data_IF_622266914608
#
_entry.id   IF_622266914608
#
_cell.length_a   1.000
_cell.length_b   1.000
_cell.length_c   1.000
_cell.angle_alpha   90.00
_cell.angle_beta   90.00
_cell.angle_gamma   90.00
#
_symmetry.space_group_name_H-M   'P 1'
#
loop_
_entity.id
_entity.type
_entity.pdbx_description
1 polymer ?
#
# COMPACT_ATOMS: atom_id res chain seq x y z
N UNK A 1 15.34 -23.12 -28.07
CA UNK A 1 15.43 -23.73 -26.95
C UNK A 1 14.38 -23.44 -26.03
N UNK A 2 12.72 -23.71 -25.58
CA UNK A 2 11.89 -23.01 -25.16
C UNK A 2 12.72 -23.44 -23.16
N UNK A 3 12.77 -21.84 -23.10
CA UNK A 3 13.10 -21.46 -21.71
C UNK A 3 11.63 -22.32 -20.63
N UNK A 4 12.50 -23.47 -20.10
CA UNK A 4 11.50 -23.97 -18.99
C UNK A 4 10.92 -22.70 -18.61
N UNK A 5 9.56 -22.95 -17.87
CA UNK A 5 8.76 -21.62 -17.04
C UNK A 5 9.64 -22.18 -15.64
N UNK A 6 9.88 -20.92 -15.17
CA UNK A 6 10.67 -21.37 -13.92
C UNK A 6 9.56 -21.69 -12.91
N UNK A 7 9.88 -22.42 -11.85
CA UNK A 7 8.83 -22.47 -10.82
C UNK A 7 8.40 -21.23 -9.69
N UNK A 8 7.13 -21.25 -9.41
CA UNK A 8 6.50 -20.46 -8.43
C UNK A 8 7.60 -20.16 -7.14
N UNK A 9 8.27 -21.60 -6.53
CA UNK A 9 9.19 -20.92 -6.11
C UNK A 9 10.48 -20.13 -5.98
N UNK A 10 10.84 -20.54 -7.30
CA UNK A 10 12.16 -20.12 -7.86
C UNK A 10 11.91 -18.66 -8.29
N UNK A 11 10.58 -18.19 -8.73
CA UNK A 11 10.31 -16.86 -8.87
C UNK A 11 10.16 -15.79 -7.54
N UNK A 12 9.69 -16.88 -6.66
CA UNK A 12 9.46 -15.92 -5.22
C UNK A 12 10.99 -15.94 -4.67
N UNK A 13 11.61 -16.47 -4.72
CA UNK A 13 13.19 -16.70 -4.20
C UNK A 13 13.83 -15.85 -4.86
N UNK A 14 13.93 -15.82 -6.29
CA UNK A 14 14.94 -14.66 -7.21
C UNK A 14 14.15 -13.19 -6.71
N UNK A 15 12.90 -12.82 -6.44
CA UNK A 15 11.94 -11.59 -6.42
C UNK A 15 12.86 -11.39 -4.87
N UNK A 16 12.85 -11.98 -4.14
CA UNK A 16 13.04 -11.77 -2.82
C UNK A 16 14.52 -11.88 -2.45
N UNK A 17 15.85 -12.16 -3.36
CA UNK A 17 16.91 -12.22 -2.92
C UNK A 17 17.44 -10.88 -2.49
N UNK A 18 18.62 -11.09 -1.58
CA UNK A 18 18.94 -9.40 -1.53
C UNK A 18 18.22 -8.87 -0.14
N UNK A 19 16.69 -9.47 0.27
CA UNK A 19 16.44 -8.79 1.51
C UNK A 19 16.68 -9.38 2.66
N UNK A 20 16.40 -8.52 3.57
CA UNK A 20 17.03 -9.39 4.96
C UNK A 20 16.26 -10.52 5.18
N UNK A 21 17.13 -11.30 5.56
CA UNK A 21 16.80 -13.05 5.98
C UNK A 21 15.49 -13.26 7.44
N UNK A 22 15.75 -12.14 8.18
CA UNK A 22 15.01 -12.29 9.43
C UNK A 22 13.11 -12.00 9.51
N UNK A 23 13.14 -10.69 8.41
CA UNK A 23 12.21 -10.37 7.94
C UNK A 23 11.09 -11.21 6.61
N UNK A 24 12.59 -11.38 5.97
CA UNK A 24 12.07 -12.54 5.12
C UNK A 24 10.81 -13.55 5.45
N UNK A 25 11.89 -14.66 6.84
CA UNK A 25 11.02 -15.70 7.50
C UNK A 25 9.76 -15.07 8.01
N UNK A 26 9.56 -14.05 8.26
CA UNK A 26 7.90 -13.46 8.54
C UNK A 26 7.49 -13.51 7.74
N UNK A 27 7.80 -12.61 6.22
CA UNK A 27 6.70 -12.64 4.90
C UNK A 27 6.34 -13.96 4.55
N UNK A 28 7.47 -14.76 4.57
CA UNK A 28 7.10 -16.47 4.09
C UNK A 28 5.87 -17.07 5.42
N UNK A 29 5.97 -16.94 6.41
CA UNK A 29 4.90 -16.77 7.28
C UNK A 29 3.47 -16.57 7.19
N UNK A 30 3.64 -15.49 7.02
CA UNK A 30 2.47 -14.37 6.81
C UNK A 30 1.81 -14.86 5.61
N UNK A 31 2.67 -15.06 4.51
CA UNK A 31 1.97 -15.99 3.26
C UNK A 31 1.65 -17.21 3.37
N UNK A 32 1.86 -17.74 4.04
CA UNK A 32 1.33 -18.89 4.45
C UNK A 32 0.27 -19.36 5.05
N UNK A 33 -0.34 -17.89 6.17
CA UNK A 33 -1.61 -18.63 6.65
C UNK A 33 -2.27 -18.42 5.98
N UNK A 34 -2.80 -17.19 4.92
CA UNK A 34 -4.03 -16.92 3.79
C UNK A 34 -3.32 -16.53 2.53
N UNK A 35 -4.32 -17.16 1.56
CA UNK A 35 -4.05 -16.44 0.18
C UNK A 35 -3.80 -15.40 0.15
N UNK A 36 -4.94 -14.61 0.38
CA UNK A 36 -4.88 -13.17 0.61
C UNK A 36 -3.73 -12.23 1.39
N UNK A 37 -2.70 -12.91 2.31
CA UNK A 37 -1.51 -12.69 2.80
C UNK A 37 -0.39 -12.53 1.45
N UNK A 38 -0.70 -13.83 1.08
CA UNK A 38 0.06 -14.81 -0.15
C UNK A 38 0.25 -13.79 -1.32
N UNK A 39 -0.95 -13.19 -2.10
CA UNK A 39 -1.49 -12.08 -3.20
C UNK A 39 -0.62 -11.07 -2.87
N UNK A 40 -1.00 -10.17 -1.22
CA UNK A 40 0.18 -9.10 -1.11
C UNK A 40 1.49 -9.27 -0.69
N UNK A 41 1.95 -10.67 -0.64
CA UNK A 41 3.24 -10.88 -0.69
C UNK A 41 4.01 -10.85 -2.29
N UNK A 42 3.09 -11.68 -3.08
CA UNK A 42 3.71 -12.01 -4.14
C UNK A 42 2.96 -10.82 -5.41
N UNK A 43 3.08 -9.26 -5.66
CA UNK A 43 2.65 -8.84 -6.17
C UNK A 43 3.05 -8.69 -8.08
N UNK A 44 4.72 -9.55 -7.93
CA UNK A 44 5.02 -9.57 -8.92
C UNK A 44 4.50 -10.77 -9.75
N UNK A 45 3.83 -12.00 -8.89
CA UNK A 45 3.84 -13.08 -9.70
C UNK A 45 2.20 -12.70 -10.12
N UNK A 46 1.63 -11.69 -9.53
CA UNK A 46 0.00 -11.68 -10.57
C UNK A 46 0.37 -10.97 -11.64
N UNK A 47 1.02 -9.87 -11.69
CA UNK A 47 1.56 -9.14 -13.10
C UNK A 47 1.89 -9.92 -14.05
N UNK A 48 3.41 -11.01 -13.37
CA UNK A 48 3.45 -12.16 -14.42
C UNK A 48 2.25 -12.41 -15.38
N UNK A 49 0.88 -12.86 -14.32
CA UNK A 49 0.11 -13.60 -14.98
C UNK A 49 -0.77 -12.51 -15.88
N UNK A 50 -1.43 -11.82 -14.76
CA UNK A 50 -2.03 -10.18 -15.82
C UNK A 50 -1.61 -9.77 -16.84
N UNK A 51 -0.16 -9.78 -17.60
CA UNK A 51 0.34 -9.25 -18.42
C UNK A 51 -0.04 -10.47 -19.72
N UNK A 52 -0.49 -11.28 -19.02
CA UNK A 52 -1.12 -12.57 -20.24
C UNK A 52 -2.42 -12.63 -20.39
N UNK A 53 -3.06 -11.80 -20.04
CA UNK A 53 -4.79 -12.09 -20.06
C UNK A 53 -5.16 -10.53 -20.84
N UNK A 54 -6.27 -11.18 -21.46
CA UNK A 54 -7.08 -10.34 -22.44
C UNK A 54 -8.03 -8.75 -20.80
N UNK A 55 -6.93 -7.92 -21.57
CA UNK A 55 -7.19 -6.90 -20.68
C UNK A 55 -8.62 -6.11 -21.63
N UNK A 56 -9.72 -5.45 -21.27
CA UNK A 56 -10.47 -4.32 -22.04
C UNK A 56 -9.32 -3.63 -22.73
N UNK A 57 -9.22 -3.65 -23.94
CA UNK A 57 -8.47 -2.93 -25.00
C UNK A 57 -8.85 -0.89 -24.76
N UNK A 58 -9.97 -0.72 -24.25
CA UNK A 58 -10.03 0.64 -24.06
C UNK A 58 -10.32 1.22 -22.88
N UNK A 59 -9.36 0.21 -21.95
CA UNK A 59 -9.01 0.94 -20.70
C UNK A 59 -8.29 2.14 -20.93
N UNK A 60 -8.47 3.05 -20.32
CA UNK A 60 -7.80 4.06 -20.34
C UNK A 60 -5.93 4.21 -19.70
N UNK A 61 -5.31 4.56 -20.01
CA UNK A 61 -3.85 5.08 -19.34
C UNK A 61 -4.35 5.95 -17.74
N UNK A 62 -4.00 5.38 -16.77
CA UNK A 62 -4.40 6.51 -15.99
C UNK A 62 -2.74 6.12 -14.73
N UNK A 63 -2.79 7.24 -13.83
CA UNK A 63 -2.05 6.68 -12.71
C UNK A 63 -2.07 5.91 -11.51
N UNK A 64 -2.22 4.55 -11.65
CA UNK A 64 -2.41 3.41 -10.76
C UNK A 64 -1.45 3.33 -9.57
N UNK A 65 -1.96 2.92 -9.03
CA UNK A 65 -1.10 2.38 -7.15
C UNK A 65 -0.28 1.47 -7.58
N UNK A 66 -0.47 0.42 -8.34
CA UNK A 66 -0.18 -0.45 -8.44
C UNK A 66 -0.43 -2.24 -7.99
N UNK A 67 -0.25 -1.80 -6.62
CA UNK A 67 -1.01 -3.06 -5.36
C UNK A 67 -2.10 -2.78 -5.10
N UNK A 68 -2.88 -2.81 -5.59
CA UNK A 68 -4.51 -2.10 -5.21
C UNK A 68 -4.70 -3.50 -4.88
N UNK A 69 -5.63 -3.26 -3.26
CA UNK A 69 -5.81 -4.62 -2.38
C UNK A 69 -6.69 -3.90 -1.47
N UNK A 70 -7.64 -4.85 -1.25
CA UNK A 70 -8.63 -4.49 -0.05
C UNK A 70 -8.09 -3.47 1.41
N UNK A 71 -6.83 -3.60 1.36
CA UNK A 71 -6.06 -3.32 2.69
C UNK A 71 -4.97 -1.96 2.38
N UNK A 72 -5.15 -1.64 0.95
CA UNK A 72 -4.43 -0.90 0.68
C UNK A 72 -5.25 0.73 0.63
N UNK A 73 -6.01 0.57 1.63
CA UNK A 73 -6.92 1.77 1.98
C UNK A 73 -6.89 2.03 3.30
N UNK A 74 -6.45 3.36 3.74
CA UNK A 74 -6.72 4.38 5.19
C UNK A 74 -6.75 5.39 5.73
N UNK A 75 -6.86 5.67 6.90
CA UNK A 75 -6.43 7.08 7.44
C UNK A 75 -5.10 7.34 7.56
N UNK A 76 -4.56 9.00 6.97
CA UNK A 76 -3.58 9.73 7.10
C UNK A 76 -3.50 11.04 7.59
N UNK A 77 -2.86 11.33 8.34
CA UNK A 77 -2.95 12.98 8.37
C UNK A 77 -1.99 13.86 7.46
N UNK A 78 -3.14 15.00 6.71
CA UNK A 78 -2.26 15.46 5.73
C UNK A 78 -1.31 16.45 6.18
N UNK A 79 -0.62 17.64 5.35
CA UNK A 79 0.18 18.53 5.62
C UNK A 79 -0.64 19.19 6.19
N UNK A 80 -1.82 19.65 5.82
CA UNK A 80 -2.72 20.87 6.08
C UNK A 80 -3.34 20.02 7.82
N UNK A 81 -2.60 19.18 8.33
CA UNK A 81 -3.38 18.59 9.77
C UNK A 81 -4.46 17.97 9.62
N UNK A 82 -5.34 18.05 8.73
CA UNK A 82 -6.68 17.51 9.08
C UNK A 82 -6.35 15.50 8.79
N UNK A 83 -7.41 14.95 9.27
CA UNK A 83 -7.23 13.30 8.35
C UNK A 83 -8.09 13.19 7.68
N UNK A 84 -7.14 12.34 6.60
CA UNK A 84 -8.24 11.83 5.13
C UNK A 84 -8.36 9.98 5.71
N UNK A 85 -9.09 9.32 4.42
CA UNK A 85 -8.93 8.15 4.49
C UNK A 85 -9.02 8.05 2.83
N UNK A 86 -7.91 7.69 2.26
CA UNK A 86 -7.39 7.29 0.68
C UNK A 86 -6.51 6.26 0.36
N UNK A 87 -6.00 5.92 -0.87
CA UNK A 87 -5.05 4.80 -1.14
C UNK A 87 -3.85 5.20 -0.19
N UNK A 88 -3.28 4.19 -0.33
CA UNK A 88 -1.76 4.39 1.41
C UNK A 88 -0.37 3.99 0.52
N UNK A 89 -0.55 2.98 -0.42
CA UNK A 89 1.12 2.33 -0.65
C UNK A 89 1.02 2.81 -2.33
N UNK A 90 2.09 3.03 -2.26
CA UNK A 90 2.41 3.66 -4.13
C UNK A 90 3.47 2.96 -4.23
N UNK A 91 4.28 1.72 -3.61
CA UNK A 91 5.44 1.53 -3.99
C UNK A 91 5.29 1.13 -5.89
N UNK A 92 4.52 0.34 -5.98
CA UNK A 92 4.24 -0.23 -7.09
C UNK A 92 3.80 0.72 -8.52
N UNK A 93 3.44 1.95 -7.88
CA UNK A 93 2.85 3.37 -8.98
C UNK A 93 3.42 3.52 -10.04
N UNK A 94 2.58 3.15 -11.40
CA UNK A 94 3.32 3.53 -12.95
C UNK A 94 2.44 3.96 -13.40
N UNK A 95 2.28 4.50 -14.46
CA UNK A 95 1.71 4.97 -15.74
C UNK A 95 0.82 3.77 -16.74
N UNK A 96 -0.62 3.15 -16.49
CA UNK A 96 -0.84 2.24 -16.64
C UNK A 96 -2.34 1.98 -17.22
N UNK A 97 -2.71 1.03 -17.93
CA UNK A 97 -4.01 0.92 -18.01
C UNK A 97 -4.73 0.65 -16.26
N UNK A 98 -6.20 1.67 -16.46
CA UNK A 98 -7.19 1.44 -15.39
C UNK A 98 -7.24 -0.05 -14.65
N UNK A 99 -7.54 -0.89 -16.09
CA UNK A 99 -7.82 -2.11 -15.48
C UNK A 99 -6.98 -3.08 -14.85
N UNK A 100 -5.46 -2.46 -14.87
CA UNK A 100 -4.61 -3.21 -13.81
C UNK A 100 -4.86 -3.11 -12.53
N UNK A 101 -5.54 -1.75 -11.58
CA UNK A 101 -5.51 -1.86 -10.55
C UNK A 101 -6.89 -1.96 -10.33
N UNK A 102 -7.78 -2.35 -11.06
CA UNK A 102 -9.06 -2.55 -11.04
C UNK A 102 -9.38 -4.30 -11.03
N UNK A 103 -8.27 -5.09 -11.74
CA UNK A 103 -8.33 -6.73 -11.76
C UNK A 103 -8.03 -6.97 -10.55
N UNK A 104 -6.54 -6.38 -10.02
CA UNK A 104 -6.00 -6.15 -8.54
C UNK A 104 -6.93 -6.49 -7.39
N UNK A 105 -7.65 -5.34 -7.23
CA UNK A 105 -8.58 -4.99 -5.99
C UNK A 105 -9.77 -6.23 -6.24
N UNK A 106 -10.34 -6.31 -7.87
CA UNK A 106 -11.24 -7.02 -7.16
C UNK A 106 -10.99 -8.22 -7.23
N UNK A 107 -9.48 -9.18 -7.80
CA UNK A 107 -9.23 -10.10 -7.33
C UNK A 107 -9.07 -10.38 -5.99
N UNK A 108 -8.54 -9.10 -5.28
CA UNK A 108 -8.66 -9.12 -3.90
C UNK A 108 -9.67 -9.66 -2.77
N UNK A 109 -10.97 -8.88 -3.55
CA UNK A 109 -12.29 -9.24 -2.83
C UNK A 109 -12.99 -10.72 -2.79
N UNK A 110 -12.15 -11.45 -3.87
CA UNK A 110 -12.54 -12.64 -4.25
C UNK A 110 -11.92 -13.71 -3.46
N UNK A 111 -10.54 -13.34 -3.41
CA UNK A 111 -9.60 -13.81 -2.14
C UNK A 111 -9.89 -13.87 -0.74
N UNK A 112 -10.34 -12.68 -0.76
CA UNK A 112 -10.22 -12.38 0.82
C UNK A 112 -11.74 -13.08 0.92
N UNK A 113 -13.14 -13.34 0.16
CA UNK A 113 -14.21 -13.80 0.43
C UNK A 113 -14.17 -14.69 1.65
N UNK A 114 -13.80 -15.33 1.43
CA UNK A 114 -13.50 -17.19 2.31
C UNK A 114 -13.29 -16.59 3.38
N UNK A 115 -12.32 -15.88 3.73
CA UNK A 115 -11.40 -15.06 4.95
C UNK A 115 -12.77 -14.47 5.84
N UNK A 116 -13.33 -13.49 4.93
CA UNK A 116 -14.44 -12.88 5.48
C UNK A 116 -15.46 -13.46 5.87
N UNK A 117 -15.55 -14.65 5.41
CA UNK A 117 -17.23 -15.35 5.88
C UNK A 117 -17.60 -15.07 5.03
N UNK A 118 -17.75 -14.94 3.36
CA UNK A 118 -18.55 -14.17 2.07
C UNK A 118 -18.45 -15.09 1.38
N UNK A 119 -19.52 -15.57 0.86
CA UNK A 119 -19.86 -16.71 -0.28
C UNK A 119 -19.38 -15.53 -1.49
N UNK A 120 -19.17 -16.50 -2.30
CA UNK A 120 -19.16 -16.53 -3.69
C UNK A 120 -20.22 -15.63 -4.78
N UNK A 121 -21.37 -15.57 -4.30
CA UNK A 121 -22.18 -14.15 -4.88
C UNK A 121 -22.74 -13.24 -4.45
N UNK A 122 -22.02 -13.47 -2.68
CA UNK A 122 -21.89 -12.23 -2.00
C UNK A 122 -20.45 -11.56 -2.65
N UNK A 123 -19.53 -12.28 -2.75
CA UNK A 123 -18.43 -11.82 -3.33
C UNK A 123 -18.27 -10.92 -4.42
N UNK A 124 -19.13 -11.40 -6.13
CA UNK A 124 -19.37 -10.83 -6.80
C UNK A 124 -20.46 -9.55 -7.03
N UNK A 125 -21.28 -9.72 -5.67
CA UNK A 125 -21.91 -8.31 -5.38
C UNK A 125 -21.36 -7.29 -5.12
N UNK A 126 -20.20 -7.74 -4.19
CA UNK A 126 -19.53 -6.88 -3.91
C UNK A 126 -18.75 -5.96 -4.95
N UNK A 127 -17.80 -7.12 -5.58
CA UNK A 127 -16.96 -6.29 -7.08
C UNK A 127 -18.31 -5.33 -8.05
N UNK A 128 -19.21 -5.96 -8.07
CA UNK A 128 -19.87 -5.31 -8.79
C UNK A 128 -20.29 -3.81 -8.40
N UNK A 129 -20.81 -3.66 -6.45
CA UNK A 129 -21.01 -2.62 -6.14
C UNK A 129 -19.44 -1.67 -6.18
N UNK A 130 -18.62 -2.34 -6.07
CA UNK A 130 -17.07 -1.57 -5.99
C UNK A 130 -17.30 -0.80 -7.87
N UNK A 131 -17.53 -1.75 -8.70
CA UNK A 131 -17.71 -0.93 -10.08
C UNK A 131 -18.55 0.00 -10.54
N UNK A 132 -19.53 -0.51 -9.94
CA UNK A 132 -20.43 0.67 -10.04
C UNK A 132 -20.78 2.19 -9.50
N UNK A 133 -19.72 1.98 -7.84
CA UNK A 133 -19.28 2.75 -7.61
C UNK A 133 -18.02 3.83 -8.34
N UNK A 134 -17.51 3.30 -8.77
CA UNK A 134 -16.03 3.57 -9.73
C UNK A 134 -16.48 3.91 -10.93
N UNK A 135 -17.72 3.77 -11.50
CA UNK A 135 -18.14 4.06 -12.97
C UNK A 135 -18.75 5.14 -12.96
N UNK A 136 -19.63 5.55 -12.00
CA UNK A 136 -20.95 6.69 -11.37
C UNK A 136 -20.09 7.85 -10.92
N UNK A 137 -18.96 7.48 -10.33
CA UNK A 137 -17.90 8.61 -9.69
C UNK A 137 -17.07 9.33 -10.91
N UNK A 138 -16.49 7.95 -11.69
CA UNK A 138 -16.10 8.90 -13.12
C UNK A 138 -16.87 9.59 -14.08
N UNK A 139 -18.50 9.04 -13.83
CA UNK A 139 -19.45 10.04 -14.62
C UNK A 139 -19.56 11.64 -14.21
N UNK A 140 -19.65 11.68 -12.86
CA UNK A 140 -19.31 12.96 -12.27
C UNK A 140 -18.13 13.81 -13.07
N UNK A 141 -17.32 13.44 -13.37
CA UNK A 141 -15.99 14.37 -13.36
C UNK A 141 -15.51 15.23 -12.52
N UNK A 142 -15.41 14.46 -11.18
CA UNK A 142 -15.31 15.60 -10.46
C UNK A 142 -14.90 15.07 -8.91
N UNK A 143 -13.66 15.18 -8.95
CA UNK A 143 -13.05 14.54 -7.92
C UNK A 143 -12.80 15.03 -6.35
N UNK A 144 -13.50 14.02 -5.71
CA UNK A 144 -13.80 14.32 -4.17
C UNK A 144 -12.39 13.64 -3.41
N UNK A 145 -12.98 13.85 -1.86
CA UNK A 145 -11.89 13.41 -1.16
C UNK A 145 -12.70 12.84 0.07
N UNK A 146 -12.11 12.13 0.73
CA UNK A 146 -13.04 11.58 2.34
C UNK A 146 -12.27 11.86 3.50
N UNK A 147 -13.17 12.68 3.84
CA UNK A 147 -12.60 12.78 5.68
C UNK A 147 -13.84 12.99 6.55
N UNK A 148 -13.77 13.18 7.73
CA UNK A 148 -14.62 12.97 9.02
C UNK A 148 -15.67 12.91 8.27
N UNK A 149 -16.31 14.18 8.26
CA UNK A 149 -17.79 14.61 7.69
C UNK A 149 -18.54 14.00 6.36
N UNK A 150 -17.64 13.81 5.75
CA UNK A 150 -18.13 13.00 4.33
C UNK A 150 -18.27 11.70 4.91
N UNK A 151 -16.95 10.92 5.55
CA UNK A 151 -17.11 9.40 5.77
C UNK A 151 -18.15 8.86 6.15
N UNK A 152 -19.00 7.89 5.68
CA UNK A 152 -20.18 6.72 6.32
C UNK A 152 -19.34 5.67 6.52
N UNK A 153 -20.32 4.39 7.79
CA UNK A 153 -19.95 3.37 8.12
C UNK A 153 -19.04 3.24 8.43
N UNK A 154 -18.38 1.76 7.70
CA UNK A 154 -16.77 1.39 8.68
C UNK A 154 -15.82 2.84 8.31
N UNK A 155 -15.76 3.30 7.52
CA UNK A 155 -14.88 4.22 6.83
C UNK A 155 -14.75 5.60 8.30
N UNK A 156 -16.33 6.25 8.46
CA UNK A 156 -16.64 6.61 9.81
C UNK A 156 -15.85 6.20 10.98
N UNK A 157 -16.21 4.97 11.42
CA UNK A 157 -15.98 4.84 12.63
C UNK A 157 -14.04 4.88 13.05
N UNK A 158 -13.64 3.93 11.41
CA UNK A 158 -12.17 4.21 11.73
C UNK A 158 -11.71 5.95 11.83
N UNK A 159 -12.36 6.77 11.26
CA UNK A 159 -11.68 8.21 11.13
C UNK A 159 -12.07 9.07 12.63
N UNK A 160 -13.84 8.13 13.36
CA UNK A 160 -13.57 8.89 14.49
C UNK A 160 -12.82 8.32 15.49
N UNK A 161 -12.53 6.74 15.68
CA UNK A 161 -11.36 6.38 16.37
C UNK A 161 -10.13 6.94 16.18
N UNK A 162 -9.66 7.19 15.02
CA UNK A 162 -8.14 8.32 15.00
C UNK A 162 -8.61 9.75 15.73
N UNK A 163 -9.39 10.46 15.50
CA UNK A 163 -9.40 11.83 16.54
C UNK A 163 -9.44 11.14 17.71
N UNK A 164 -9.47 10.52 18.73
CA UNK A 164 -9.56 10.19 20.04
C UNK A 164 -8.20 9.92 20.32
N UNK A 165 -7.45 9.74 19.03
CA UNK A 165 -5.98 9.10 20.00
C UNK A 165 -5.02 9.98 20.19
N UNK A 166 -4.49 10.27 21.44
CA UNK A 166 -3.55 11.54 21.74
C UNK A 166 -2.15 11.24 21.18
N UNK A 167 -1.13 11.77 20.95
CA UNK A 167 -0.10 11.63 20.75
C UNK A 167 0.63 10.90 21.86
N UNK A 168 0.47 10.71 23.02
CA UNK A 168 0.78 10.48 24.25
C UNK A 168 0.90 8.77 23.84
N UNK A 169 -0.95 8.38 23.95
CA UNK A 169 -1.24 7.29 23.48
C UNK A 169 -0.73 6.62 22.28
N UNK A 170 -0.19 7.45 21.22
CA UNK A 170 -0.02 6.93 19.80
C UNK A 170 1.58 6.39 20.16
N UNK A 171 2.41 7.47 21.18
CA UNK A 171 3.68 6.75 21.43
C UNK A 171 3.93 5.61 22.40
N UNK A 172 2.96 5.76 23.69
CA UNK A 172 3.33 4.78 24.84
C UNK A 172 2.89 3.42 23.80
N UNK A 173 2.27 2.71 22.79
CA UNK A 173 2.35 1.84 21.97
C UNK A 173 3.20 1.53 21.68
N UNK A 174 4.01 2.41 21.24
CA UNK A 174 5.31 2.03 20.56
C UNK A 174 6.82 2.68 21.07
N UNK A 175 6.91 2.93 21.57
CA UNK A 175 7.81 3.74 22.59
C UNK A 175 7.97 2.62 24.04
N UNK A 176 9.08 3.24 24.90
CA UNK A 176 9.10 2.50 26.11
C UNK A 176 9.83 4.40 26.73
N UNK A 177 9.01 4.61 27.89
CA UNK A 177 9.24 6.05 28.21
C UNK A 177 10.29 5.50 29.22
N UNK A 178 11.40 6.88 29.62
CA UNK A 178 12.14 6.58 30.74
C UNK A 178 12.35 8.49 31.44
N UNK A 179 11.67 8.80 32.04
CA UNK A 179 11.58 9.83 32.83
C UNK A 179 11.18 10.62 31.74
N UNK A 180 12.66 12.06 31.52
CA UNK A 180 11.98 12.74 30.11
C UNK A 180 12.67 12.33 28.55
N UNK A 181 12.95 11.01 28.52
CA UNK A 181 13.41 10.38 27.33
C UNK A 181 12.38 9.32 26.73
N UNK A 182 12.27 9.36 25.59
CA UNK A 182 11.60 8.02 25.31
C UNK A 182 12.42 6.93 24.28
N UNK A 183 12.30 5.34 24.10
CA UNK A 183 12.99 4.62 23.41
C UNK A 183 11.87 4.03 22.53
N UNK A 184 12.38 3.55 21.41
CA UNK A 184 11.51 2.81 20.45
C UNK A 184 11.61 1.45 21.18
N UNK A 185 10.10 0.63 21.45
CA UNK A 185 9.71 -0.47 21.67
C UNK A 185 10.50 -1.52 20.55
N UNK A 186 11.45 -3.07 21.13
CA UNK A 186 11.80 -3.41 20.42
C UNK A 186 11.31 -5.12 20.56
N UNK A 187 10.04 -5.34 20.46
CA UNK A 187 9.07 -5.86 20.51
C UNK A 187 9.15 -7.78 19.48
N UNK A 188 9.70 -7.30 18.28
CA UNK A 188 10.00 -8.46 17.58
C UNK A 188 8.67 -8.62 16.92
N UNK A 189 7.52 -7.97 16.98
CA UNK A 189 6.37 -7.69 16.04
C UNK A 189 6.28 -6.63 15.27
N UNK A 190 6.83 -5.57 15.90
CA UNK A 190 6.60 -4.12 15.15
C UNK A 190 7.87 -3.48 14.91
N UNK A 191 9.05 -3.81 15.83
CA UNK A 191 10.29 -3.57 15.34
C UNK A 191 11.30 -4.13 16.30
N UNK A 192 12.05 -4.50 14.89
CA UNK A 192 13.71 -5.08 15.39
C UNK A 192 14.74 -4.04 15.59
N UNK A 193 15.77 -4.55 16.67
CA UNK A 193 17.29 -3.89 16.72
C UNK A 193 17.93 -3.75 15.99
N UNK A 194 18.43 -2.36 15.44
CA UNK A 194 19.66 -2.18 14.49
C UNK A 194 20.55 -2.26 14.98
N UNK A 195 22.21 -2.84 14.07
CA UNK A 195 22.80 -2.75 13.96
C UNK A 195 23.67 -1.43 14.22
N UNK A 196 25.13 -1.63 15.03
CA UNK A 196 25.65 -0.34 14.86
C UNK A 196 26.14 0.55 13.75
N UNK A 197 26.09 -0.32 12.21
CA UNK A 197 26.51 0.48 11.30
C UNK A 197 25.32 0.76 10.52
N UNK A 198 24.26 0.62 10.86
CA UNK A 198 22.86 0.81 10.76
C UNK A 198 22.57 2.15 11.58
N UNK A 199 22.63 2.13 12.58
CA UNK A 199 22.52 3.29 13.65
C UNK A 199 23.40 4.57 12.96
N UNK A 200 24.64 4.02 13.55
CA UNK A 200 25.59 5.30 12.92
C UNK A 200 25.39 6.02 11.12
N UNK A 201 24.88 5.30 10.56
CA UNK A 201 24.61 5.46 8.95
C UNK A 201 23.02 6.60 9.10
N UNK A 202 22.38 5.98 10.02
CA UNK A 202 20.85 6.85 9.79
C UNK A 202 21.13 8.06 10.77
N UNK A 203 21.68 7.86 11.58
CA UNK A 203 22.13 9.06 13.01
C UNK A 203 22.97 10.12 12.25
N UNK A 204 23.48 9.87 11.02
CA UNK A 204 24.40 10.79 10.16
C UNK A 204 23.68 11.52 9.31
N UNK A 205 22.91 10.64 8.53
CA UNK A 205 21.95 11.19 7.54
C UNK A 205 20.92 12.17 8.49
N UNK A 206 20.00 11.80 9.34
CA UNK A 206 19.19 12.74 9.89
C UNK A 206 19.94 13.72 10.07
N UNK A 207 21.23 13.48 11.15
CA UNK A 207 21.79 14.67 11.32
C UNK A 207 22.12 16.36 10.18
N UNK A 208 22.70 15.49 9.05
CA UNK A 208 22.58 16.25 7.52
C UNK A 208 21.23 16.54 7.43
N UNK A 209 20.17 15.77 7.20
CA UNK A 209 18.51 16.30 6.59
C UNK A 209 18.31 17.30 7.79
N UNK A 210 18.29 17.28 8.82
CA UNK A 210 18.07 17.68 9.72
C UNK A 210 18.46 19.42 9.72
N UNK A 211 19.70 19.84 9.44
CA UNK A 211 20.07 21.27 8.82
C UNK A 211 19.59 21.77 7.78
N UNK A 212 19.07 20.96 6.97
CA UNK A 212 18.23 21.68 5.67
C UNK A 212 16.73 21.90 5.88
N UNK A 213 16.03 21.68 7.42
CA UNK A 213 14.57 21.80 7.66
C UNK A 213 14.83 23.11 8.38
N UNK A 214 13.56 24.04 7.86
CA UNK A 214 13.22 24.97 8.94
C UNK A 214 13.61 25.24 10.55
N UNK A 215 13.61 23.99 11.15
CA UNK A 215 13.51 23.36 12.21
C UNK A 215 14.20 22.21 12.42
N UNK A 216 15.50 22.21 12.76
CA UNK A 216 16.40 21.38 12.70
C UNK A 216 16.20 20.59 13.64
N UNK A 217 15.72 21.23 15.34
CA UNK A 217 15.53 20.86 16.55
C UNK A 217 14.55 19.14 16.26
N UNK A 218 13.71 19.51 15.49
CA UNK A 218 12.32 19.36 15.14
C UNK A 218 12.83 17.73 14.77
N UNK A 219 14.00 17.72 13.93
CA UNK A 219 14.25 16.27 13.49
C UNK A 219 15.57 15.61 14.42
N UNK A 220 16.01 16.07 15.66
CA UNK A 220 17.08 15.49 15.80
C UNK A 220 16.56 14.06 16.54
N UNK A 221 17.58 12.98 15.67
CA UNK A 221 16.92 12.27 16.53
C UNK A 221 16.88 11.44 17.36
N UNK A 222 16.31 10.83 17.78
CA UNK A 222 16.41 10.10 19.47
C UNK A 222 16.80 8.64 19.37
N UNK A 223 15.54 8.32 18.93
CA UNK A 223 16.39 6.49 18.51
C UNK A 223 16.16 6.13 17.09
N UNK A 224 16.25 4.90 16.90
CA UNK A 224 15.53 3.94 15.48
C UNK A 224 15.69 2.56 15.65
N UNK A 225 14.89 2.06 15.23
CA UNK A 225 14.61 0.59 14.84
C UNK A 225 14.49 -0.02 13.19
N UNK A 226 14.51 -1.09 12.87
CA UNK A 226 14.34 -1.80 11.17
C UNK A 226 12.80 -1.80 12.22
N UNK A 227 11.51 -1.18 10.83
CA UNK A 227 9.80 -1.54 11.08
C UNK A 227 9.96 -2.77 10.70
N UNK A 228 8.65 -3.65 10.92
CA UNK A 228 8.16 -4.42 10.57
C UNK A 228 6.72 -4.18 10.19
N UNK A 229 6.60 -3.76 8.95
CA UNK A 229 5.31 -3.55 8.59
C UNK A 229 4.90 -4.13 6.95
N UNK A 230 4.00 -3.98 6.82
CA UNK A 230 3.73 -4.94 5.34
C UNK A 230 4.00 -5.76 4.63
N UNK A 231 3.33 -6.82 4.48
CA UNK A 231 3.63 -8.12 3.73
C UNK A 231 4.19 -8.17 3.03
N UNK A 232 3.77 -7.64 1.48
CA UNK A 232 4.63 -7.63 0.61
C UNK A 232 6.09 -6.68 0.65
N UNK A 233 6.11 -5.74 1.28
CA UNK A 233 7.38 -5.32 2.07
C UNK A 233 8.34 -5.30 3.02
N UNK A 234 8.27 -6.53 3.67
CA UNK A 234 8.97 -7.18 4.57
C UNK A 234 10.23 -7.81 3.64
N UNK A 235 11.17 -7.65 4.39
CA UNK A 235 12.72 -7.77 3.93
C UNK A 235 13.51 -6.71 3.60
N UNK A 236 12.73 -5.64 2.43
CA UNK A 236 13.54 -4.11 2.04
C UNK A 236 13.65 -2.90 3.37
N UNK A 237 14.50 -2.99 3.19
CA UNK A 237 14.94 -2.32 4.36
C UNK A 237 14.11 -0.68 4.71
N UNK A 238 13.65 -1.17 6.06
CA UNK A 238 12.69 0.33 6.82
C UNK A 238 13.34 0.51 8.06
N UNK A 239 13.22 1.61 8.43
CA UNK A 239 13.22 1.97 9.84
C UNK A 239 11.66 2.65 10.46
N UNK A 240 11.80 2.87 11.56
CA UNK A 240 10.97 4.03 12.39
C UNK A 240 12.67 4.63 12.74
N UNK A 241 11.92 5.98 13.15
CA UNK A 241 12.70 7.12 13.92
C UNK A 241 11.97 7.39 14.65
N UNK A 242 12.64 7.79 15.99
CA UNK A 242 12.17 8.58 16.99
C UNK A 242 12.69 10.03 17.02
N UNK A 243 12.00 11.30 16.56
CA UNK A 243 12.58 12.14 16.39
C UNK A 243 12.06 13.06 17.55
N UNK A 244 12.86 14.04 17.68
CA UNK A 244 12.36 15.27 19.06
C UNK A 244 10.96 16.06 18.86
N UNK A 245 10.92 16.29 17.84
CA UNK A 245 9.33 16.85 17.20
C UNK A 245 9.51 17.83 18.20
N UNK A 246 8.06 18.49 18.60
CA UNK A 246 7.81 19.48 19.35
C UNK A 246 8.31 19.11 21.25
N UNK A 247 9.03 18.64 21.59
CA UNK A 247 9.71 18.46 22.62
C UNK A 247 8.99 16.90 23.39
N UNK A 248 10.00 16.53 23.62
CA UNK A 248 10.40 15.18 24.63
C UNK A 248 9.16 15.30 26.11
N UNK A 249 8.41 14.43 26.55
CA UNK A 249 8.59 13.15 25.69
C UNK A 249 7.67 12.74 24.97
N UNK A 250 6.50 13.80 25.55
CA UNK A 250 5.05 13.53 25.05
C UNK A 250 4.76 14.17 23.57
N UNK A 251 5.75 15.38 23.05
CA UNK A 251 5.20 15.49 21.36
C UNK A 251 6.67 15.21 20.86
N UNK A 252 6.69 13.61 20.77
CA UNK A 252 8.28 13.52 19.74
C UNK A 252 7.02 13.10 18.89
N UNK A 253 8.00 12.49 17.82
CA UNK A 253 7.43 12.10 16.45
C UNK A 253 7.75 10.53 16.24
N UNK A 254 6.99 9.73 15.57
CA UNK A 254 7.67 8.84 14.68
C UNK A 254 7.73 9.27 13.61
N UNK A 255 9.06 8.98 12.58
CA UNK A 255 8.85 8.84 10.93
C UNK A 255 8.95 7.72 10.79
N UNK A 256 8.91 6.93 9.49
CA UNK A 256 8.99 6.29 8.80
C UNK A 256 9.92 6.33 7.59
N UNK A 257 11.15 5.57 7.55
CA UNK A 257 11.71 5.55 5.93
C UNK A 257 11.82 4.49 5.70
N UNK A 258 11.55 4.24 4.68
CA UNK A 258 11.71 2.77 3.69
C UNK A 258 12.41 2.63 1.88
N UNK A 259 12.86 2.47 2.03
CA UNK A 259 13.62 1.82 0.58
C UNK A 259 12.56 1.56 -0.34
N UNK A 260 13.09 2.74 -1.26
CA UNK A 260 12.05 2.60 -2.60
C UNK A 260 12.76 1.71 -4.01
N UNK A 261 11.66 0.44 -4.00
CA UNK A 261 12.48 -0.11 -5.08
C UNK A 261 11.77 0.50 -6.67
N UNK A 262 12.52 -0.23 -7.35
CA UNK A 262 11.61 -0.19 -9.25
C UNK A 262 10.19 -1.00 -8.40
N UNK A 263 9.25 -0.78 -9.36
CA UNK A 263 7.77 -1.27 -9.62
C UNK A 263 7.92 -2.28 -10.36
N UNK A 264 7.33 -3.67 -9.80
CA UNK A 264 6.85 -4.86 -10.18
C UNK A 264 6.27 -4.98 -11.94
N UNK A 265 5.45 -3.70 -11.82
CA UNK A 265 4.53 -3.35 -12.58
C UNK A 265 5.06 -2.92 -14.22
N UNK A 266 6.15 -2.19 -14.37
CA UNK A 266 6.62 -1.31 -15.05
C UNK A 266 7.13 -2.74 -16.33
N UNK A 267 7.71 -3.38 -15.83
CA UNK A 267 8.45 -4.44 -17.33
C UNK A 267 7.06 -5.07 -18.14
N UNK A 268 6.05 -4.90 -17.62
CA UNK A 268 5.00 -5.49 -18.40
C UNK A 268 4.26 -4.59 -18.95
N UNK A 269 4.95 -3.27 -18.99
CA UNK A 269 3.71 -2.01 -19.39
C UNK A 269 4.43 -1.70 -20.97
N UNK A 270 3.23 -1.33 -21.85
CA UNK A 270 3.17 -0.70 -23.03
C UNK A 270 3.77 0.10 -23.20
N UNK A 271 3.08 0.89 -22.14
CA UNK A 271 3.11 2.37 -21.72
C UNK A 271 4.54 3.02 -21.30
N UNK A 272 4.97 4.18 -21.97
CA UNK A 272 6.02 4.45 -21.90
C UNK A 272 6.30 5.31 -20.33
N UNK A 273 7.20 5.05 -19.84
CA UNK A 273 6.89 5.55 -18.47
C UNK A 273 8.19 7.35 -18.77
N UNK A 274 7.30 7.70 -17.57
CA UNK A 274 8.26 9.12 -17.28
C UNK A 274 9.90 9.04 -17.03
N UNK A 275 10.37 9.74 -16.79
CA UNK A 275 11.99 9.64 -16.26
C UNK A 275 12.15 10.43 -14.99
N UNK A 276 12.14 9.14 -13.76
CA UNK A 276 12.57 10.20 -12.74
C UNK A 276 13.95 10.12 -11.98
N UNK A 277 14.26 10.74 -11.32
CA UNK A 277 15.55 10.74 -10.55
C UNK A 277 16.05 9.70 -10.20
N UNK A 278 15.02 8.97 -9.19
CA UNK A 278 15.01 7.69 -8.66
C UNK A 278 13.96 7.47 -8.01
N UNK A 279 13.40 6.16 -7.53
CA UNK A 279 12.55 5.17 -7.38
C UNK A 279 11.48 6.13 -6.39
N UNK A 280 12.15 6.61 -5.23
CA UNK A 280 11.33 7.43 -4.19
C UNK A 280 11.00 8.82 -4.55
N UNK A 281 11.32 9.44 -5.61
CA UNK A 281 10.89 10.46 -6.54
C UNK A 281 10.04 10.15 -7.29
N UNK A 282 9.60 9.09 -7.64
CA UNK A 282 8.77 8.04 -8.36
C UNK A 282 7.83 8.36 -7.66
N UNK A 283 7.61 7.23 -6.34
CA UNK A 283 6.97 7.34 -5.53
C UNK A 283 5.80 8.30 -5.10
N UNK A 284 6.82 9.36 -4.55
CA UNK A 284 6.53 10.58 -3.81
C UNK A 284 5.62 11.34 -4.83
N UNK A 285 6.40 11.63 -6.11
CA UNK A 285 5.34 12.24 -6.59
C UNK A 285 4.28 11.77 -7.26
N UNK A 286 3.95 10.91 -7.47
CA UNK A 286 2.78 9.94 -7.87
C UNK A 286 1.93 9.94 -6.45
N UNK A 287 2.11 9.74 -5.32
CA UNK A 287 1.13 9.44 -4.43
C UNK A 287 1.05 11.25 -3.92
N UNK A 288 1.68 12.37 -4.34
CA UNK A 288 1.53 13.37 -4.06
C UNK A 288 0.36 14.16 -5.22
N UNK A 289 0.25 13.31 -6.39
CA UNK A 289 -0.84 13.20 -7.52
C UNK A 289 -2.00 12.79 -7.05
N UNK A 290 -1.74 11.57 -6.64
CA UNK A 290 -3.02 10.24 -6.87
C UNK A 290 -3.90 11.05 -5.31
N UNK A 291 -3.04 11.04 -4.22
CA UNK A 291 -4.56 11.18 -3.32
C UNK A 291 -4.65 13.06 -3.17
N UNK A 292 -5.64 13.37 -2.24
CA UNK A 292 -6.16 14.57 -1.93
C UNK A 292 -5.20 15.94 -1.26
N UNK A 293 -4.70 15.12 -0.46
CA UNK A 293 -4.08 16.09 0.50
C UNK A 293 -2.43 15.15 0.60
N UNK A 294 -1.27 15.93 0.39
CA UNK A 294 -0.23 15.15 0.39
C UNK A 294 0.20 14.28 2.19
N UNK A 295 0.38 13.31 2.29
CA UNK A 295 0.84 12.91 3.45
C UNK A 295 1.65 14.09 4.14
N UNK A 296 1.57 14.60 5.72
CA UNK A 296 2.23 14.62 6.32
C UNK A 296 4.11 14.38 6.18
N UNK A 297 5.25 15.22 6.07
CA UNK A 297 6.59 15.16 6.13
C UNK A 297 6.96 13.57 4.92
N UNK A 298 6.15 13.44 3.76
CA UNK A 298 6.04 12.69 2.69
C UNK A 298 7.71 13.71 1.85
N UNK A 299 8.40 13.10 1.85
CA UNK A 299 9.85 13.10 1.00
C UNK A 299 10.46 12.27 0.22
N UNK A 300 11.01 12.37 -0.91
CA UNK A 300 12.27 11.27 -1.22
C UNK A 300 13.49 11.95 -0.61
N UNK A 301 14.38 10.64 -0.26
CA UNK A 301 15.54 11.03 0.14
C UNK A 301 16.97 9.52 -0.59
N UNK A 302 18.10 11.03 -0.28
CA UNK A 302 19.01 9.55 -0.70
C UNK A 302 19.90 9.17 0.48
N UNK A 303 20.21 8.22 0.75
CA UNK A 303 21.33 7.83 1.76
C UNK A 303 22.22 6.62 1.02
N UNK A 304 23.17 7.15 1.23
CA UNK A 304 24.34 6.55 0.54
C UNK A 304 24.46 6.15 -0.58
N UNK A 305 23.39 6.72 -2.05
CA UNK A 305 22.80 6.66 -3.28
C UNK A 305 22.08 5.71 -3.32
N UNK A 306 21.47 5.12 -1.87
CA UNK A 306 20.01 4.29 -2.03
C UNK A 306 19.11 5.37 -1.92
N UNK A 307 17.93 5.26 -2.68
CA UNK A 307 16.86 6.32 -2.98
C UNK A 307 15.80 5.51 -1.91
N UNK A 308 14.67 6.63 -0.88
CA UNK A 308 14.28 6.54 0.71
C UNK A 308 13.07 7.04 0.63
N UNK A 309 12.52 6.60 0.80
CA UNK A 309 11.00 7.36 1.35
C UNK A 309 10.57 8.21 3.06
N UNK A 310 10.48 9.00 3.04
CA UNK A 310 10.40 9.35 4.76
C UNK A 310 9.25 10.18 4.47
N UNK A 311 8.56 9.52 5.53
CA UNK A 311 7.15 10.17 5.54
C UNK A 311 6.83 10.10 7.49
N UNK A 312 5.74 10.71 7.99
CA UNK A 312 5.46 10.17 8.93
C UNK A 312 4.70 9.47 8.92
N UNK A 313 4.71 8.23 10.11
CA UNK A 313 4.51 6.61 10.70
C UNK A 313 2.97 6.46 10.92
N UNK A 314 2.49 5.85 9.89
CA UNK A 314 1.00 5.43 9.71
C UNK A 314 1.10 4.44 10.04
N UNK A 315 0.20 4.15 11.25
CA UNK A 315 -0.10 2.87 12.10
C UNK A 315 -0.87 1.64 11.36
N UNK A 316 -0.59 0.34 11.36
CA UNK A 316 -1.98 -0.25 10.82
C UNK A 316 -2.89 0.20 11.61
N UNK A 317 -3.71 0.48 12.57
CA UNK A 317 -4.74 0.38 13.03
C UNK A 317 -5.60 1.57 12.19
N UNK A 318 -4.48 2.11 11.58
CA UNK A 318 -5.82 3.27 10.46
C UNK A 318 -5.61 2.48 9.13
N UNK A 319 -6.41 1.63 9.13
CA UNK A 319 -6.57 1.10 8.01
C UNK A 319 -8.04 0.15 8.74
N UNK A 320 -9.02 0.10 7.47
CA UNK A 320 -10.51 -0.52 7.63
C UNK A 320 -10.41 -2.10 8.48
N UNK A 321 -10.69 -2.04 9.37
CA UNK A 321 -10.46 -3.50 9.96
C UNK A 321 -11.40 -4.12 9.57
N UNK A 322 -11.38 -5.26 8.53
CA UNK A 322 -12.45 -6.18 7.70
C UNK A 322 -13.33 -6.82 8.53
N UNK A 323 -12.25 -7.43 9.64
CA UNK A 323 -13.55 -8.28 10.91
C UNK A 323 -14.53 -7.60 11.65
N UNK A 324 -14.28 -6.65 11.45
CA UNK A 324 -15.46 -5.85 12.06
C UNK A 324 -16.84 -5.70 11.50
N UNK A 325 -16.63 -6.75 10.42
CA UNK A 325 -18.18 -6.09 9.28
C UNK A 325 -19.51 -7.21 10.50
N UNK A 326 -18.76 -7.88 11.10
CA UNK A 326 -19.92 -8.48 12.11
C UNK A 326 -20.73 -9.57 11.34
N UNK A 327 -20.87 -9.90 10.22
CA UNK A 327 -21.37 -10.64 9.27
C UNK A 327 -22.83 -9.59 8.76
N UNK A 328 -22.68 -8.29 8.98
CA UNK A 328 -23.73 -7.27 8.12
C UNK A 328 -23.18 -6.92 6.78
N UNK A 329 -23.50 -7.42 5.81
CA UNK A 329 -23.75 -7.75 4.30
C UNK A 329 -23.29 -6.11 3.86
N UNK A 330 -24.19 -5.58 4.44
CA UNK A 330 -24.49 -3.53 4.04
C UNK A 330 -23.42 -3.57 4.25
N UNK A 331 -22.26 -3.32 5.84
CA UNK A 331 -21.14 -2.66 5.90
C UNK A 331 -20.32 -2.72 4.62
N UNK A 332 -19.48 -3.70 4.90
CA UNK A 332 -18.60 -4.04 3.99
C UNK A 332 -19.43 -3.72 2.16
N UNK A 333 -20.51 -4.00 1.67
CA UNK A 333 -20.90 -3.19 0.74
C UNK A 333 -20.67 -1.36 0.66
N UNK A 334 -21.09 -1.18 1.83
CA UNK A 334 -21.04 0.35 1.49
C UNK A 334 -19.63 1.04 1.95
N UNK A 335 -18.50 -0.06 2.57
CA UNK A 335 -16.81 0.32 2.30
C UNK A 335 -16.72 -0.12 0.69
N UNK A 336 -17.70 -1.04 0.38
CA UNK A 336 -16.99 -1.05 -1.20
C UNK A 336 -17.31 0.00 -2.86
N UNK A 337 -18.73 0.47 -1.97
CA UNK A 337 -18.85 2.34 -2.68
C UNK A 337 -17.68 3.10 -2.55
N UNK A 338 -17.67 3.42 -1.29
CA UNK A 338 -16.52 4.25 -0.61
C UNK A 338 -14.98 4.02 -1.76
N UNK A 339 -14.72 2.97 -1.39
CA UNK A 339 -13.34 2.40 -2.13
C UNK A 339 -13.28 2.96 -3.70
N UNK A 340 -14.28 2.40 -4.35
CA UNK A 340 -14.77 2.66 -5.78
C UNK A 340 -14.61 4.13 -6.39
N UNK A 341 -15.30 4.82 -5.51
CA UNK A 341 -15.24 6.17 -5.24
C UNK A 341 -13.98 7.10 -5.58
N UNK A 342 -13.32 6.92 -4.34
CA UNK A 342 -11.92 6.90 -4.54
C UNK A 342 -10.63 6.42 -5.19
N UNK A 343 -10.81 5.53 -5.66
CA UNK A 343 -9.93 4.91 -7.15
C UNK A 343 -10.44 5.73 -8.31
N UNK A 344 -11.50 6.00 -8.60
CA UNK A 344 -11.99 7.11 -10.21
C UNK A 344 -11.36 8.49 -9.62
N UNK A 345 -11.73 9.09 -7.99
CA UNK A 345 -11.33 10.36 -7.65
C UNK A 345 -9.56 10.62 -7.70
N UNK A 346 -9.04 9.58 -7.53
CA UNK A 346 -7.95 9.36 -7.87
C UNK A 346 -7.02 9.87 -9.08
N UNK A 347 -8.03 8.51 -10.04
CA UNK A 347 -7.58 8.88 -11.39
C UNK A 347 -8.13 10.14 -11.68
N UNK A 348 -9.31 10.73 -11.46
CA UNK A 348 -9.15 12.35 -12.09
C UNK A 348 -8.72 13.38 -11.39
N UNK A 349 -7.73 13.29 -10.84
CA UNK A 349 -7.51 14.14 -9.64
C UNK A 349 -5.80 14.12 -10.80
N UNK A 350 -5.19 12.98 -11.03
CA UNK A 350 -4.25 12.54 -11.68
C UNK A 350 -4.34 13.20 -13.31
N UNK A 351 -5.24 12.97 -14.06
CA UNK A 351 -5.89 12.92 -15.49
C UNK A 351 -5.12 14.35 -15.74
N UNK A 352 -4.92 14.07 -17.34
CA UNK A 352 -4.07 14.35 -17.97
C UNK A 352 -2.97 15.11 -18.26
N UNK A 353 -1.62 14.36 -17.01
CA UNK A 353 -0.93 14.29 -16.33
C UNK A 353 0.54 13.50 -16.96
N UNK A 354 1.48 13.66 -17.75
CA UNK A 354 2.52 12.79 -18.47
C UNK A 354 1.70 11.22 -18.68
N UNK A 355 0.98 12.17 -20.07
CA UNK A 355 0.12 10.26 -20.77
C UNK A 355 -0.69 10.16 -20.20
N UNK A 356 -1.27 10.07 -18.58
CA UNK A 356 -2.66 10.03 -18.39
C UNK A 356 -3.89 10.37 -19.27
N UNK A 357 -4.68 9.52 -19.71
CA UNK A 357 -5.88 9.76 -20.09
C UNK A 357 -6.74 11.53 -19.62
N UNK A 358 -7.45 12.24 -20.65
CA UNK A 358 -7.89 13.60 -19.97
C UNK A 358 -9.17 13.05 -18.72
N UNK A 359 -9.55 14.15 -18.33
CA UNK A 359 -11.35 13.89 -17.63
C UNK A 359 -12.17 13.35 -18.50
N UNK A 360 -12.28 13.93 -19.47
CA UNK A 360 -13.55 13.64 -20.46
C UNK A 360 -13.02 12.24 -21.14
N UNK A 361 -12.25 11.57 -20.97
CA UNK A 361 -11.68 10.33 -21.65
C UNK A 361 -12.02 9.34 -20.12
N UNK A 362 -11.95 9.81 -19.02
CA UNK A 362 -12.35 8.45 -17.87
C UNK A 362 -14.23 8.85 -17.63
N UNK A 363 -14.48 10.13 -18.03
CA UNK A 363 -16.15 10.12 -18.15
C UNK A 363 -16.72 9.43 -18.90
N UNK A 364 -15.83 8.98 -20.17
CA UNK A 364 -16.49 8.06 -21.37
C UNK A 364 -16.36 6.74 -21.30
N UNK A 365 -15.26 6.35 -20.38
CA UNK A 365 -14.91 5.35 -20.28
C UNK A 365 -16.08 5.21 -18.79
N UNK A 366 -16.11 5.96 -17.93
CA UNK A 366 -17.15 5.48 -17.05
C UNK A 366 -18.92 5.08 -17.20
N UNK A 367 -19.00 5.66 -18.74
CA UNK A 367 -20.37 5.26 -19.05
C UNK A 367 -20.45 4.41 -20.06
N UNK A 368 -19.58 3.81 -20.18
CA UNK A 368 -19.44 2.25 -21.36
C UNK A 368 -19.29 1.44 -20.40
N UNK A 369 -20.20 0.15 -20.92
CA UNK A 369 -20.85 -0.55 -19.99
C UNK A 369 -20.02 -2.16 -20.30
N UNK A 370 -19.66 -2.33 -21.04
CA UNK A 370 -19.15 -3.56 -22.08
C UNK A 370 -17.95 -4.06 -20.86
N UNK A 371 -17.26 -2.89 -20.23
CA UNK A 371 -15.80 -3.60 -19.60
C UNK A 371 -16.10 -3.84 -18.53
N UNK A 372 -17.32 -3.73 -17.41
CA UNK A 372 -17.62 -4.36 -16.51
C UNK A 372 -17.58 -5.75 -16.07
N UNK A 373 -18.10 -6.49 -17.04
CA UNK A 373 -18.68 -8.08 -17.05
C UNK A 373 -17.38 -8.87 -17.32
N UNK A 374 -15.99 -7.88 -18.18
CA UNK A 374 -15.13 -8.68 -18.72
C UNK A 374 -13.81 -8.35 -17.59
N UNK A 375 -14.02 -7.07 -16.46
CA UNK A 375 -13.06 -7.07 -15.41
C UNK A 375 -13.87 -8.03 -14.30
N UNK A 376 -14.93 -8.38 -14.11
CA UNK A 376 -15.26 -9.27 -13.29
C UNK A 376 -14.70 -10.66 -13.68
N UNK A 377 -14.75 -11.29 -14.60
CA UNK A 377 -14.58 -12.58 -15.24
C UNK A 377 -12.97 -12.64 -15.35
N UNK A 378 -12.16 -11.60 -15.07
CA UNK A 378 -11.09 -11.45 -15.21
C UNK A 378 -10.47 -11.56 -13.71
N UNK A 379 -11.01 -10.96 -12.79
CA UNK A 379 -10.75 -11.31 -11.88
C UNK A 379 -11.06 -12.54 -11.26
N UNK A 380 -12.22 -13.34 -11.60
CA UNK A 380 -11.85 -15.07 -11.04
C UNK A 380 -11.33 -15.04 -11.69
N UNK A 381 -10.73 -14.91 -13.24
CA UNK A 381 -9.87 -15.87 -13.61
C UNK A 381 -7.94 -15.83 -13.06
N UNK A 382 -8.11 -14.35 -12.39
CA UNK A 382 -6.65 -14.30 -11.54
C UNK A 382 -7.14 -14.52 -10.17
N UNK A 383 -8.22 -14.95 -9.23
CA UNK A 383 -8.15 -15.36 -7.83
C UNK A 383 -8.07 -16.49 -8.31
N UNK A 384 -8.30 -17.39 -8.82
CA UNK A 384 -8.14 -18.72 -9.23
C UNK A 384 -6.63 -19.38 -9.60
N UNK A 385 -5.60 -18.16 -10.26
CA UNK A 385 -4.42 -18.31 -10.48
C UNK A 385 -3.92 -18.18 -8.82
N UNK A 386 -4.45 -16.93 -8.28
CA UNK A 386 -3.20 -17.11 -7.10
C UNK A 386 -3.42 -18.03 -6.16
N UNK A 387 -4.91 -19.33 -5.89
CA UNK A 387 -5.19 -20.01 -5.32
C UNK A 387 -4.60 -21.37 -5.49
N UNK A 388 -4.25 -21.38 -6.64
CA UNK A 388 -3.00 -22.15 -7.24
C UNK A 388 -2.00 -21.87 -6.92
N UNK A 389 -1.47 -20.93 -7.06
CA UNK A 389 0.42 -20.35 -6.48
C UNK A 389 0.24 -20.25 -4.99
N UNK A 390 -0.70 -20.17 -4.51
CA UNK A 390 -0.53 -20.08 -3.26
C UNK A 390 -0.25 -21.99 -2.51
N UNK A 391 -1.16 -22.51 -2.97
CA UNK A 391 -1.47 -24.17 -2.76
C UNK A 391 0.18 -24.37 -2.82
N UNK A 392 0.48 -24.26 -3.83
CA UNK A 392 2.35 -24.67 -4.39
C UNK A 392 2.93 -23.75 -3.69
N UNK A 393 2.99 -23.15 -3.43
CA UNK A 393 3.92 -21.78 -2.06
C UNK A 393 3.82 -22.33 -0.57
N UNK A 394 2.15 -22.90 -0.38
CA UNK A 394 2.49 -23.72 0.96
C UNK A 394 3.09 -25.12 0.82
N UNK A 395 3.12 -26.02 -0.04
CA UNK A 395 3.68 -27.46 -0.23
C UNK A 395 4.87 -27.18 -0.05
N UNK A 396 5.64 -25.93 -0.79
CA UNK A 396 7.23 -25.77 -0.65
C UNK A 396 7.70 -25.07 0.32
N UNK A 397 7.01 -24.55 1.41
CA UNK A 397 6.84 -23.87 2.55
C UNK A 397 7.04 -25.11 3.83
N UNK A 398 6.26 -25.98 3.63
CA UNK A 398 5.99 -26.98 4.71
C UNK A 398 7.62 -28.09 4.59
N UNK A 399 7.87 -27.86 3.24
CA UNK A 399 8.91 -29.18 2.44
C UNK A 399 9.94 -28.29 2.91
N UNK A 400 9.88 -27.40 3.67
CA UNK A 400 11.23 -26.03 4.00
C UNK A 400 12.06 -25.46 2.80
N UNK A 401 11.16 -25.71 2.10
CA UNK A 401 12.35 -24.37 0.86
C UNK A 401 12.21 -23.42 0.74
N UNK A 402 11.63 -22.32 1.91
CA UNK A 402 12.06 -21.15 2.38
C UNK A 402 12.54 -20.84 3.86
N UNK A 403 12.52 -20.07 3.98
CA UNK A 403 13.63 -19.28 5.41
C UNK A 403 12.07 -19.51 6.60
N UNK A 404 12.00 -19.91 7.99
CA UNK A 404 10.76 -20.02 8.52
C UNK A 404 9.79 -21.29 8.56
N UNK A 405 9.68 -22.01 7.61
CA UNK A 405 8.91 -23.42 7.30
C UNK A 405 9.80 -24.91 7.95
#
# INVERSE_FOLDING_TARGET
>A
MAKRAQSIVGRIRDFNAGRDPERLALKYRAMRATPFAFLRGTCHLFYDGLATASLPADAPLVWVCGDLHLENFGSYKGDNRLVYFDLNDFDEAALAPCAWDLARLLASVLVAARTLGVDEPGALRLCDGFIDAYAGALLTGKARWVERETAQGMVRELLDSARNRTRAQFLDRRTVRSGKSRRIRIDGKKALAVDARQRKRIETFMRGFARTQPKPEFYRLLDVARRIAGTGSLGVERFVLLVEGKGSPDANYLLDLKQALPSTLVPHLEARQPRWENEAQRVVCLQQRVQAISPAFLRPVVIDGVAYILKGLQPAEDRVALDLWHGHFDRVRGLMTTLGEIVAWAELRSAGRQGSASADELIDFGGRKKWRAKMVALARACQKQVDRDWREFCAAFDDHAFPGG
#
